data_IF_194357624495
#
_entry.id   IF_194357624495
#
_cell.length_a   1.000
_cell.length_b   1.000
_cell.length_c   1.000
_cell.angle_alpha   90.00
_cell.angle_beta   90.00
_cell.angle_gamma   90.00
#
_symmetry.space_group_name_H-M   'P 1'
#
loop_
_entity.id
_entity.type
_entity.pdbx_description
1 polymer ?
#
# COMPACT_ATOMS: atom_id res chain seq x y z
N UNK A 1 8.87 11.05 -20.82
CA UNK A 1 9.85 9.70 -20.64
C UNK A 1 8.86 9.26 -19.44
N UNK A 2 8.67 7.89 -19.34
CA UNK A 2 8.46 7.54 -17.88
C UNK A 2 9.48 6.82 -17.09
N UNK A 3 9.29 7.65 -15.86
CA UNK A 3 10.30 7.16 -14.39
C UNK A 3 9.56 6.03 -13.57
N UNK A 4 10.25 4.92 -13.67
CA UNK A 4 9.97 3.29 -12.85
C UNK A 4 10.83 3.93 -11.82
N UNK A 5 10.82 3.71 -10.17
CA UNK A 5 10.83 3.79 -9.09
C UNK A 5 11.32 1.89 -8.55
N UNK A 6 12.01 1.78 -7.89
CA UNK A 6 12.23 0.36 -7.37
C UNK A 6 12.07 0.41 -6.02
N UNK A 7 11.51 -0.74 -5.06
CA UNK A 7 11.65 -0.94 -3.38
C UNK A 7 10.19 -0.24 -3.24
N UNK A 8 10.03 1.08 -2.55
CA UNK A 8 9.13 1.92 -1.98
C UNK A 8 9.49 2.56 -0.80
N UNK A 9 8.64 3.69 -0.93
CA UNK A 9 8.79 4.91 0.05
C UNK A 9 9.44 4.18 1.16
N UNK A 10 8.72 3.39 1.78
CA UNK A 10 9.47 2.98 3.22
C UNK A 10 10.31 2.82 3.78
N UNK A 11 11.42 2.49 2.52
CA UNK A 11 12.60 1.57 2.04
C UNK A 11 13.27 2.86 1.79
N UNK A 12 13.38 4.09 1.57
CA UNK A 12 13.62 5.62 1.24
C UNK A 12 15.04 5.33 2.33
N UNK A 13 16.22 5.55 1.75
CA UNK A 13 17.74 5.77 2.94
C UNK A 13 17.58 7.05 3.33
N UNK A 14 16.48 8.32 3.47
CA UNK A 14 16.64 9.53 3.91
C UNK A 14 14.99 9.54 4.64
N UNK A 15 13.97 9.21 4.15
CA UNK A 15 13.04 8.94 4.32
C UNK A 15 11.65 7.85 4.68
N UNK A 16 12.59 7.26 4.99
CA UNK A 16 11.82 5.79 5.54
C UNK A 16 11.91 5.34 6.75
N UNK A 17 11.48 3.98 6.74
CA UNK A 17 11.87 3.65 8.34
C UNK A 17 13.12 2.88 8.83
N UNK A 18 14.27 4.20 8.80
CA UNK A 18 15.46 4.18 9.16
C UNK A 18 16.03 3.72 10.53
N UNK A 19 16.70 2.24 10.61
CA UNK A 19 18.05 1.72 9.55
C UNK A 19 17.48 0.84 8.99
N UNK A 20 15.86 0.35 8.77
CA UNK A 20 15.48 -0.73 7.75
C UNK A 20 15.81 -0.27 6.59
N UNK A 21 16.25 0.04 6.10
CA UNK A 21 15.76 0.95 4.38
C UNK A 21 16.85 0.64 3.59
N UNK A 22 16.60 0.65 2.03
CA UNK A 22 17.76 0.42 1.12
C UNK A 22 19.03 1.34 1.46
N UNK A 23 19.92 1.14 0.70
CA UNK A 23 20.93 2.32 0.39
C UNK A 23 21.00 3.23 -1.04
N UNK A 24 19.81 3.64 -1.39
CA UNK A 24 18.91 4.34 -2.31
C UNK A 24 17.52 5.29 -2.42
N UNK A 25 17.96 6.70 -2.88
CA UNK A 25 16.30 7.30 -2.86
C UNK A 25 15.32 6.29 -3.58
N UNK A 26 14.23 6.04 -3.05
CA UNK A 26 12.87 5.42 -3.25
C UNK A 26 11.88 6.08 -3.72
N UNK A 27 12.14 7.94 -3.39
CA UNK A 27 10.92 8.34 -3.79
C UNK A 27 11.11 8.67 -4.64
N UNK A 28 10.17 9.86 -5.43
CA UNK A 28 10.60 10.39 -6.38
C UNK A 28 11.17 11.23 -6.71
N UNK A 29 11.72 12.36 -5.63
CA UNK A 29 12.98 13.16 -5.93
C UNK A 29 14.11 12.37 -6.26
N UNK A 30 13.81 10.95 -6.09
CA UNK A 30 15.15 10.47 -6.17
C UNK A 30 15.37 10.40 -8.21
N UNK A 31 13.95 10.66 -9.00
CA UNK A 31 14.18 10.67 -10.08
C UNK A 31 14.77 12.05 -10.29
N UNK A 32 14.53 13.08 -9.53
CA UNK A 32 15.20 14.34 -10.33
C UNK A 32 17.28 14.34 -10.18
N UNK A 33 17.11 13.80 -8.94
CA UNK A 33 18.89 13.82 -8.51
C UNK A 33 19.43 12.71 -9.31
N UNK A 34 18.58 11.33 -9.62
CA UNK A 34 19.35 10.39 -10.31
C UNK A 34 19.55 10.80 -11.94
N UNK A 35 18.47 11.33 -12.72
CA UNK A 35 18.44 11.73 -14.01
C UNK A 35 19.30 12.90 -13.93
N UNK A 36 19.12 13.86 -13.29
CA UNK A 36 19.57 15.31 -13.44
C UNK A 36 18.55 16.27 -13.87
N UNK A 37 17.69 16.11 -13.63
CA UNK A 37 16.11 17.08 -14.18
C UNK A 37 15.86 17.99 -12.50
N UNK A 38 14.81 18.94 -12.94
CA UNK A 38 14.44 19.86 -12.56
C UNK A 38 13.24 19.15 -11.54
N UNK A 39 12.90 19.57 -10.78
CA UNK A 39 11.36 19.73 -9.80
C UNK A 39 10.02 19.74 -10.52
N UNK A 40 10.24 20.88 -11.14
CA UNK A 40 9.45 21.25 -11.68
C UNK A 40 9.16 20.97 -13.37
N UNK A 41 9.86 19.35 -14.08
CA UNK A 41 9.40 19.22 -14.65
C UNK A 41 9.06 17.69 -14.59
N UNK A 42 8.68 17.40 -13.47
CA UNK A 42 8.43 16.34 -13.02
C UNK A 42 6.98 16.63 -13.24
N UNK A 43 6.08 15.64 -13.46
CA UNK A 43 4.42 15.58 -13.96
C UNK A 43 3.53 15.10 -13.31
N UNK A 44 2.54 14.35 -13.69
CA UNK A 44 1.62 12.98 -13.00
C UNK A 44 2.72 12.07 -12.14
N UNK A 45 2.55 12.08 -10.76
CA UNK A 45 3.13 10.90 -10.41
C UNK A 45 2.26 9.91 -9.25
N UNK A 46 2.40 8.84 -9.82
CA UNK A 46 1.61 7.48 -9.86
C UNK A 46 1.97 7.10 -8.40
N UNK A 47 1.06 6.54 -7.66
CA UNK A 47 1.35 6.21 -6.39
C UNK A 47 0.91 4.40 -6.58
N UNK A 48 1.70 3.26 -7.15
CA UNK A 48 1.49 2.04 -7.33
C UNK A 48 1.37 1.16 -5.65
N UNK A 49 0.22 1.14 -4.97
CA UNK A 49 -0.02 -0.07 -3.59
C UNK A 49 -0.62 -0.98 -4.18
N UNK A 50 -0.60 -2.22 -3.18
CA UNK A 50 -1.36 -3.10 -3.04
C UNK A 50 -2.80 -2.57 -2.12
N UNK A 51 -4.15 -3.42 -2.12
CA UNK A 51 -4.63 -3.68 -1.29
C UNK A 51 -4.37 -4.27 0.09
N UNK A 52 -3.52 -4.39 0.78
CA UNK A 52 -2.93 -5.05 1.75
C UNK A 52 -1.06 -4.40 1.68
N UNK A 53 -1.07 -5.10 3.16
CA UNK A 53 0.62 -4.42 2.90
C UNK A 53 1.37 -5.31 3.44
N UNK A 54 2.94 -5.14 2.76
CA UNK A 54 3.63 -6.13 2.47
C UNK A 54 5.03 -5.81 3.49
N UNK A 55 5.56 -6.53 3.78
CA UNK A 55 7.44 -6.43 3.95
C UNK A 55 8.25 -7.35 3.91
N UNK A 56 9.36 -7.27 3.56
CA UNK A 56 10.62 -8.31 3.64
C UNK A 56 11.47 -7.58 4.65
N UNK A 57 11.80 -8.46 5.07
CA UNK A 57 13.10 -8.44 6.64
C UNK A 57 12.83 -7.45 8.03
N UNK A 58 13.31 -7.42 8.68
CA UNK A 58 13.09 -6.67 9.90
C UNK A 58 12.38 -4.92 9.73
N UNK A 59 12.12 -4.41 10.63
CA UNK A 59 11.49 -2.88 10.60
C UNK A 59 10.21 -2.70 11.02
N UNK A 60 9.33 -1.65 11.49
CA UNK A 60 8.54 -1.29 11.81
C UNK A 60 7.62 -1.86 10.98
N UNK A 61 6.13 -2.48 10.86
CA UNK A 61 4.96 -2.81 10.53
C UNK A 61 3.79 -3.04 10.91
N UNK A 62 3.08 -1.73 11.59
CA UNK A 62 2.22 -1.50 12.52
C UNK A 62 0.79 -2.87 12.50
N UNK A 63 0.62 -2.60 11.05
CA UNK A 63 -0.80 -3.14 10.71
C UNK A 63 -0.09 -4.68 10.43
N UNK A 64 0.97 -5.68 10.87
CA UNK A 64 1.17 -6.81 10.46
C UNK A 64 0.46 -8.02 11.55
N UNK A 65 -0.04 -8.76 10.93
CA UNK A 65 -0.74 -9.85 11.45
C UNK A 65 0.10 -11.41 11.11
N UNK A 66 0.15 -11.60 12.47
CA UNK A 66 0.59 -13.05 13.03
C UNK A 66 -0.26 -14.60 12.96
N UNK A 67 -1.77 -14.13 12.96
CA UNK A 67 -3.00 -14.88 12.98
C UNK A 67 -2.97 -15.46 11.53
N UNK A 68 -3.84 -16.86 11.24
CA UNK A 68 -4.61 -17.30 10.19
C UNK A 68 -4.32 -16.77 9.29
N UNK A 69 -5.62 -15.02 9.71
CA UNK A 69 -5.32 -14.07 8.35
C UNK A 69 -4.35 -13.80 7.29
N UNK A 70 -3.57 -13.51 8.26
CA UNK A 70 -1.88 -12.97 7.62
C UNK A 70 -1.27 -13.63 6.83
N UNK A 71 -1.58 -15.22 7.15
CA UNK A 71 -1.06 -16.90 6.42
C UNK A 71 -1.96 -16.42 5.20
N UNK A 72 -3.15 -16.46 5.23
CA UNK A 72 -3.92 -16.59 4.12
C UNK A 72 -3.70 -15.24 3.33
N UNK A 73 -3.49 -14.30 3.45
CA UNK A 73 -2.82 -12.79 2.79
C UNK A 73 -1.85 -13.07 1.85
N UNK A 74 -0.69 -14.00 2.85
CA UNK A 74 0.06 -14.60 2.13
C UNK A 74 0.44 -15.44 0.96
N UNK A 75 -0.62 -16.41 1.47
CA UNK A 75 -0.53 -17.56 0.37
C UNK A 75 -1.43 -17.18 -0.93
N UNK A 76 -2.54 -16.60 -0.62
CA UNK A 76 -3.64 -15.94 -2.11
C UNK A 76 -2.81 -14.91 -2.67
N UNK A 77 -2.07 -14.32 -2.07
CA UNK A 77 -0.76 -13.08 -2.32
C UNK A 77 -0.21 -13.98 -3.53
N UNK A 78 0.33 -15.19 -3.16
CA UNK A 78 1.73 -15.43 -3.29
C UNK A 78 2.84 -14.83 -2.82
N UNK A 79 2.77 -14.16 -1.68
CA UNK A 79 3.73 -13.23 -1.02
C UNK A 79 5.15 -13.74 -0.51
N UNK A 80 5.84 -14.59 -1.64
CA UNK A 80 7.07 -15.25 -1.17
C UNK A 80 8.19 -14.24 -2.24
N UNK A 81 9.22 -14.77 -1.73
CA UNK A 81 10.50 -14.36 -2.23
C UNK A 81 10.98 -15.16 -3.60
N UNK A 82 10.73 -14.79 -5.22
CA UNK A 82 11.28 -15.35 -6.18
C UNK A 82 12.45 -16.07 -6.11
N UNK A 83 13.14 -15.29 -5.55
CA UNK A 83 14.69 -16.35 -5.69
C UNK A 83 14.65 -17.27 -3.74
N UNK A 84 14.56 -16.95 -2.88
CA UNK A 84 15.04 -18.18 -2.11
C UNK A 84 13.66 -18.45 -1.12
N UNK A 85 12.12 -17.77 -1.91
CA UNK A 85 11.10 -18.43 -1.55
C UNK A 85 10.57 -18.02 -0.32
N UNK A 86 11.61 -17.13 0.54
CA UNK A 86 11.52 -16.69 1.65
C UNK A 86 9.57 -15.89 2.50
N UNK A 87 9.25 -16.24 3.27
CA UNK A 87 7.91 -15.75 3.40
C UNK A 87 8.10 -14.25 3.68
N UNK A 88 7.10 -13.43 3.28
CA UNK A 88 6.73 -11.71 3.32
C UNK A 88 6.18 -11.87 4.63
N UNK A 89 6.39 -10.96 5.10
CA UNK A 89 4.90 -10.31 6.32
C UNK A 89 3.95 -9.11 5.79
N UNK A 90 3.31 -9.74 6.32
CA UNK A 90 1.74 -9.80 5.70
C UNK A 90 0.82 -8.50 6.59
N UNK A 91 0.25 -7.96 6.30
CA UNK A 91 -0.62 -7.33 7.20
C UNK A 91 -1.94 -6.55 6.16
N UNK A 92 -2.98 -5.48 7.42
CA UNK A 92 -4.05 -4.85 6.81
C UNK A 92 -3.68 -3.70 5.76
N UNK A 93 -4.37 -2.92 5.07
CA UNK A 93 -3.50 -2.08 4.63
C UNK A 93 -3.56 -0.75 5.74
N UNK A 94 -2.30 0.00 5.22
CA UNK A 94 -1.83 1.28 6.70
C UNK A 94 -2.15 2.39 5.91
N UNK A 95 -3.20 3.11 6.30
CA UNK A 95 -3.61 4.52 5.34
C UNK A 95 -2.80 5.54 5.86
N UNK A 96 -2.39 5.21 7.74
CA UNK A 96 -1.08 6.46 7.47
C UNK A 96 0.26 6.35 7.18
N UNK A 97 0.83 5.08 6.77
CA UNK A 97 1.99 4.97 5.93
C UNK A 97 1.92 5.64 4.58
N UNK A 98 0.52 5.37 4.04
CA UNK A 98 -0.30 5.66 2.49
C UNK A 98 0.03 7.11 2.81
N UNK A 99 -1.12 7.70 3.54
CA UNK A 99 -0.57 9.37 3.36
C UNK A 99 0.65 10.48 3.27
N UNK A 100 1.34 9.16 4.46
CA UNK A 100 2.95 9.55 4.15
C UNK A 100 3.42 9.52 2.99
N UNK A 101 3.41 8.78 2.17
CA UNK A 101 3.94 8.13 0.68
C UNK A 101 3.59 8.64 0.06
N UNK A 102 1.82 9.51 -0.41
CA UNK A 102 1.58 10.18 -1.10
C UNK A 102 1.98 11.95 -0.73
N UNK A 103 2.40 11.97 0.28
CA UNK A 103 2.53 13.47 1.05
C UNK A 103 4.25 13.75 0.37
N UNK A 104 5.23 12.88 0.36
CA UNK A 104 6.83 12.63 0.19
C UNK A 104 7.15 12.71 -1.17
N UNK A 105 5.78 12.01 -1.88
CA UNK A 105 6.78 11.70 -3.54
C UNK A 105 5.47 12.89 -4.43
N UNK A 106 4.58 13.75 -3.46
CA UNK A 106 3.04 14.38 -4.71
C UNK A 106 2.85 13.60 -5.01
N UNK A 107 2.01 12.20 -5.06
CA UNK A 107 1.55 11.54 -5.47
C UNK A 107 -0.04 11.71 -5.80
N UNK A 108 0.05 12.34 -7.40
CA UNK A 108 -0.97 12.51 -8.04
C UNK A 108 -2.27 11.75 -8.34
N UNK A 109 -1.71 10.72 -8.59
CA UNK A 109 -2.99 9.40 -8.99
C UNK A 109 -2.19 8.12 -8.37
N UNK A 110 -3.55 7.29 -7.63
CA UNK A 110 -2.98 5.86 -7.31
C UNK A 110 -3.43 4.84 -8.18
N UNK A 111 -2.61 3.61 -8.28
CA UNK A 111 -2.97 2.49 -8.49
C UNK A 111 -2.91 1.29 -7.59
N UNK A 112 -4.04 0.63 -7.64
CA UNK A 112 -4.52 -0.30 -6.47
C UNK A 112 -4.08 -1.31 -7.21
N UNK A 113 -3.57 -2.45 -6.71
CA UNK A 113 -2.79 -3.73 -7.06
C UNK A 113 -3.36 -4.57 -5.82
N UNK A 114 -3.40 -5.80 -6.84
CA UNK A 114 -3.67 -7.28 -5.70
C UNK A 114 -5.31 -7.19 -5.22
N UNK A 115 -6.07 -6.61 -5.53
CA UNK A 115 -7.64 -6.68 -4.77
C UNK A 115 -8.15 -7.64 -5.10
N UNK A 116 -8.12 -8.62 -6.06
CA UNK A 116 -8.49 -10.05 -5.63
C UNK A 116 -7.69 -10.99 -4.82
N UNK A 117 -6.94 -10.63 -4.15
CA UNK A 117 -6.49 -11.21 -2.59
C UNK A 117 -7.15 -11.21 -1.94
N UNK A 118 -7.99 -10.05 -2.08
CA UNK A 118 -9.41 -9.39 -0.85
C UNK A 118 -10.39 -10.57 -1.10
N UNK A 119 -10.99 -11.14 -2.13
CA UNK A 119 -12.24 -11.21 -2.51
C UNK A 119 -12.68 -12.10 -1.78
N UNK A 120 -12.33 -13.07 -0.76
CA UNK A 120 -13.30 -13.97 0.12
C UNK A 120 -13.38 -13.75 1.20
N UNK A 121 -12.72 -12.40 1.59
CA UNK A 121 -13.09 -12.03 3.21
C UNK A 121 -14.09 -11.07 3.58
N UNK A 122 -14.58 -11.97 4.70
CA UNK A 122 -16.40 -11.21 5.08
C UNK A 122 -15.93 -9.58 5.58
N UNK A 123 -14.64 -9.49 5.71
CA UNK A 123 -14.43 -7.94 6.85
C UNK A 123 -13.22 -7.93 6.40
N UNK A 124 -12.50 -6.62 6.09
CA UNK A 124 -11.68 -5.71 5.29
C UNK A 124 -11.13 -4.76 6.40
N UNK A 125 -10.12 -4.88 6.93
CA UNK A 125 -9.70 -3.66 7.84
C UNK A 125 -8.79 -3.02 7.33
N UNK A 126 -8.94 -1.53 7.31
CA UNK A 126 -7.87 -0.18 6.88
C UNK A 126 -7.66 0.89 8.14
N UNK A 127 -5.98 0.64 8.71
CA UNK A 127 -5.64 1.00 9.70
C UNK A 127 -5.77 2.65 9.58
N UNK A 128 -6.53 3.39 9.94
CA UNK A 128 -6.80 5.02 10.01
C UNK A 128 -6.19 5.63 10.37
N UNK A 129 -5.67 5.28 11.63
CA UNK A 129 -4.55 6.18 12.73
C UNK A 129 -3.46 4.91 13.54
N UNK A 130 -2.82 5.67 14.58
CA UNK A 130 -2.34 4.70 15.42
C UNK A 130 -2.17 5.49 16.81
N UNK A 131 -2.60 4.60 17.42
CA UNK A 131 -2.44 4.99 19.08
C UNK A 131 -0.40 4.92 19.46
N UNK A 132 -0.05 5.77 19.55
CA UNK A 132 1.15 5.78 20.32
C UNK A 132 0.96 6.24 21.75
N UNK A 133 1.76 5.32 22.83
CA UNK A 133 2.00 5.87 24.24
C UNK A 133 0.28 6.57 24.70
N UNK A 134 -0.89 6.12 24.33
CA UNK A 134 -2.25 5.88 24.72
C UNK A 134 -2.71 7.42 23.55
N UNK A 135 -2.42 8.01 23.17
CA UNK A 135 -2.49 8.89 22.03
C UNK A 135 -2.89 8.83 20.42
N UNK A 136 -4.24 8.98 20.05
CA UNK A 136 -4.62 8.53 18.95
C UNK A 136 -3.72 9.93 17.98
N UNK A 137 -3.19 9.38 16.70
CA UNK A 137 -2.48 10.32 15.88
C UNK A 137 -2.74 8.94 14.22
N UNK A 138 -3.21 10.44 13.38
CA UNK A 138 -3.00 9.84 11.99
C UNK A 138 -1.98 10.41 11.44
N UNK A 139 -0.81 10.53 11.75
CA UNK A 139 0.50 10.94 11.30
C UNK A 139 1.69 9.81 11.25
N UNK A 140 2.59 9.86 10.84
CA UNK A 140 3.11 8.51 10.80
C UNK A 140 4.70 9.21 11.36
N UNK A 141 4.57 8.37 12.45
CA UNK A 141 5.99 8.98 13.49
C UNK A 141 7.36 8.80 12.68
N UNK A 142 8.03 9.85 13.15
CA UNK A 142 9.35 10.07 12.57
C UNK A 142 10.41 8.84 13.01
N UNK A 143 10.04 8.72 14.07
CA UNK A 143 11.31 7.59 14.85
C UNK A 143 10.31 6.84 15.75
N UNK A 144 10.26 5.82 15.17
CA UNK A 144 9.76 4.87 15.89
C UNK A 144 10.87 3.16 16.92
N UNK A 145 11.26 4.06 17.64
CA UNK A 145 12.08 3.92 18.63
C UNK A 145 11.27 2.64 19.77
N UNK A 146 10.19 2.38 19.75
CA UNK A 146 9.55 1.44 19.94
C UNK A 146 8.28 0.69 18.86
N UNK A 147 8.62 0.24 18.12
CA UNK A 147 7.34 -0.04 17.08
C UNK A 147 6.16 -1.30 17.56
N UNK A 148 6.79 -1.76 19.25
CA UNK A 148 5.61 -2.15 20.24
C UNK A 148 4.82 -1.34 20.72
N UNK A 149 5.03 0.27 20.71
CA UNK A 149 3.81 0.78 21.21
C UNK A 149 3.71 2.09 20.47
N UNK A 150 3.49 1.28 19.03
CA UNK A 150 2.48 1.69 18.00
C UNK A 150 1.43 0.52 17.82
N UNK A 151 0.16 1.00 17.83
CA UNK A 151 -1.29 0.21 17.56
C UNK A 151 -1.93 1.17 16.76
N UNK A 152 -2.44 -0.04 15.78
CA UNK A 152 -3.30 0.30 15.12
C UNK A 152 -4.55 0.61 15.32
N UNK A 153 -4.74 1.22 14.31
CA UNK A 153 -6.66 1.79 14.86
C UNK A 153 -7.68 1.38 13.55
N UNK A 154 -7.91 0.62 12.82
CA UNK A 154 -8.65 -0.27 12.42
C UNK A 154 -9.77 0.25 12.01
N UNK A 155 -10.93 0.65 10.92
CA UNK A 155 -12.18 0.84 10.48
C UNK A 155 -12.32 -0.72 9.84
N UNK A 156 -13.77 -0.94 10.13
CA UNK A 156 -13.69 -2.54 9.33
C UNK A 156 -14.78 -2.55 8.29
N UNK A 157 -14.67 -2.75 7.27
CA UNK A 157 -15.34 -2.42 5.88
C UNK A 157 -15.90 -4.01 5.44
N UNK A 158 -17.34 -4.26 5.00
CA UNK A 158 -17.76 -5.72 4.38
C UNK A 158 -16.70 -5.69 3.42
N UNK A 159 -16.63 -7.54 3.48
CA UNK A 159 -15.88 -7.66 1.76
C UNK A 159 -16.57 -8.10 0.48
N UNK A 160 -16.58 -7.90 -0.14
CA UNK A 160 -17.20 -7.75 -1.35
C UNK A 160 -17.64 -9.16 -1.58
N UNK A 161 -17.15 -10.37 -1.43
CA UNK A 161 -17.13 -11.78 -1.57
C UNK A 161 -17.67 -12.13 -2.82
N UNK A 162 -16.98 -11.36 -4.07
CA UNK A 162 -16.80 -11.74 -5.45
C UNK A 162 -15.62 -11.98 -6.17
N UNK A 163 -15.64 -12.85 -7.04
CA UNK A 163 -14.20 -13.26 -7.54
C UNK A 163 -14.37 -12.42 -8.53
N UNK A 164 -12.94 -11.55 -8.56
CA UNK A 164 -12.31 -9.77 -9.19
C UNK A 164 -12.09 -10.21 -10.79
N UNK A 165 -11.54 -11.85 -10.59
CA UNK A 165 -10.36 -11.97 -11.65
C UNK A 165 -11.39 -12.21 -13.17
N UNK A 166 -12.24 -12.46 -13.41
CA UNK A 166 -13.13 -12.38 -14.67
C UNK A 166 -13.61 -10.59 -14.83
N UNK A 167 -14.10 -9.78 -14.22
CA UNK A 167 -14.17 -8.62 -14.39
C UNK A 167 -12.97 -7.73 -15.41
N UNK A 168 -14.26 -7.10 -16.60
CA UNK A 168 -13.60 -6.68 -17.24
C UNK A 168 -13.81 -4.87 -17.46
N UNK A 169 -14.70 -4.44 -16.56
CA UNK A 169 -14.93 -3.03 -16.58
C UNK A 169 -15.15 -2.15 -15.11
N UNK A 170 -15.36 -1.59 -14.91
CA UNK A 170 -15.06 -1.02 -13.57
C UNK A 170 -17.04 -0.84 -13.15
N UNK A 171 -17.87 -0.92 -14.43
CA UNK A 171 -19.18 -1.27 -14.14
C UNK A 171 -19.80 -2.11 -13.52
N UNK A 172 -18.95 -3.32 -14.06
CA UNK A 172 -18.91 -4.57 -13.63
C UNK A 172 -18.89 -4.90 -11.85
N UNK A 173 -17.87 -3.44 -11.37
CA UNK A 173 -17.77 -4.14 -9.84
C UNK A 173 -18.45 -4.33 -9.17
N UNK A 174 -18.90 -4.92 -7.77
CA UNK A 174 -19.59 -5.32 -6.84
C UNK A 174 -19.59 -3.93 -6.11
N UNK A 175 -21.23 -3.89 -5.51
CA UNK A 175 -21.12 -2.31 -4.77
C UNK A 175 -20.47 -2.04 -4.01
N UNK A 176 -19.70 -2.92 -2.92
CA UNK A 176 -19.01 -2.96 -1.43
C UNK A 176 -17.65 -3.11 -2.36
N UNK A 177 -17.11 -3.32 -3.38
CA UNK A 177 -15.93 -2.80 -3.72
C UNK A 177 -15.63 -1.34 -4.37
N UNK A 178 -17.21 -0.76 -4.89
CA UNK A 178 -16.75 0.20 -5.17
C UNK A 178 -16.99 1.54 -4.09
N UNK A 179 -17.71 0.60 -2.84
CA UNK A 179 -17.68 1.39 -1.77
C UNK A 179 -16.26 1.50 -0.86
N UNK A 180 -15.45 0.50 -1.20
CA UNK A 180 -14.52 0.04 -0.82
C UNK A 180 -13.08 1.32 -1.11
N UNK A 181 -13.15 1.70 -2.62
CA UNK A 181 -12.35 2.55 -3.57
C UNK A 181 -12.96 3.77 -2.66
N UNK A 182 -14.45 3.93 -2.82
CA UNK A 182 -14.67 5.69 -1.98
C UNK A 182 -14.23 5.66 -1.00
N UNK A 183 -13.96 4.85 -0.07
CA UNK A 183 -13.82 4.73 1.16
C UNK A 183 -12.13 5.19 1.22
N UNK A 184 -11.01 4.47 0.61
CA UNK A 184 -9.88 5.06 0.19
C UNK A 184 -9.55 6.05 -0.29
N UNK A 185 -10.26 6.49 -1.53
CA UNK A 185 -9.93 7.62 -1.97
C UNK A 185 -10.59 9.49 -0.66
N UNK A 186 -11.47 8.75 -0.50
CA UNK A 186 -11.87 9.68 0.80
C UNK A 186 -10.74 9.69 1.96
N UNK A 187 -10.06 8.71 2.20
CA UNK A 187 -9.22 8.40 3.39
C UNK A 187 -7.97 9.55 3.17
N UNK A 188 -7.75 9.12 1.82
CA UNK A 188 -6.29 9.32 1.15
C UNK A 188 -6.17 10.93 0.10
N UNK A 189 -7.73 11.21 0.49
CA UNK A 189 -7.49 12.76 -0.25
C UNK A 189 -6.84 12.41 -2.37
N UNK A 190 -6.66 11.39 -2.59
CA UNK A 190 -5.75 11.24 -4.24
C UNK A 190 -6.65 9.86 -4.67
N UNK A 191 -7.09 10.68 -5.99
CA UNK A 191 -7.52 9.23 -6.53
C UNK A 191 -7.32 8.06 -7.37
N UNK A 192 -7.99 7.17 -6.85
CA UNK A 192 -7.61 6.28 -7.63
C UNK A 192 -7.79 5.52 -9.18
N UNK A 193 -7.86 5.50 -10.08
CA UNK A 193 -7.35 5.52 -11.57
C UNK A 193 -7.50 4.42 -12.16
N UNK A 194 -6.67 3.15 -11.24
CA UNK A 194 -6.19 2.05 -12.11
C UNK A 194 -6.58 1.18 -10.96
N UNK A 195 -7.06 -0.14 -11.33
CA UNK A 195 -7.07 -1.47 -10.22
C UNK A 195 -6.99 -2.90 -10.93
N UNK A 196 -5.78 -3.26 -10.67
CA UNK A 196 -5.66 -4.49 -10.64
C UNK A 196 -5.98 -6.05 -9.83
N UNK A 197 -7.47 -5.99 -10.33
CA UNK A 197 -8.40 -7.59 -10.11
C UNK A 197 -7.85 -9.05 -10.75
N UNK A 198 -6.45 -9.15 -10.59
CA UNK A 198 -5.74 -10.25 -10.76
C UNK A 198 -4.17 -10.44 -11.72
N UNK A 199 -3.54 -11.49 -11.56
CA UNK A 199 -2.06 -11.19 -12.13
C UNK A 199 -2.11 -11.48 -13.58
N UNK A 200 -2.42 -11.15 -14.69
CA UNK A 200 -2.33 -10.86 -15.85
C UNK A 200 -2.93 -9.39 -16.23
N UNK A 201 -1.92 -8.73 -16.82
CA UNK A 201 -1.99 -7.49 -17.42
C UNK A 201 -3.37 -7.14 -17.76
N UNK A 202 -4.22 -8.40 -18.73
CA UNK A 202 -5.19 -7.64 -19.10
C UNK A 202 -6.26 -7.69 -17.85
N UNK A 203 -5.93 -7.73 -17.02
CA UNK A 203 -6.84 -7.57 -15.79
C UNK A 203 -6.55 -6.67 -14.65
N UNK A 204 -6.16 -5.24 -15.37
CA UNK A 204 -6.01 -3.89 -15.16
C UNK A 204 -7.19 -2.75 -15.71
N UNK A 205 -7.88 -2.47 -14.99
CA UNK A 205 -9.41 -2.34 -15.04
C UNK A 205 -8.88 -0.45 -15.00
N UNK A 206 -9.26 0.58 -15.58
CA UNK A 206 -9.21 1.81 -15.24
C UNK A 206 -10.37 2.51 -15.07
N UNK A 207 -10.72 3.53 -14.17
CA UNK A 207 -11.36 3.86 -13.43
C UNK A 207 -12.27 5.02 -14.37
#
# INVERSE_FOLDING_TARGET
VLCEGAQGTMLDVDFGSYPFVTSSNTICAGACTGLGIAPNKIGDVFGIFKAYCTRVGAGPFPTELFDETGKLIRDLGHEYGAVTGRERRCGWIDLVALRYAIMINGVTKLIMMKSDVLDGFDTIKACVAYEVNGKRTDRFPYSIDNADAVKPVYEELPGWKTPMTSVTSADEFPQRFKDYISFLERQLGTPIVIVSVGPDRTQTIEL
#
